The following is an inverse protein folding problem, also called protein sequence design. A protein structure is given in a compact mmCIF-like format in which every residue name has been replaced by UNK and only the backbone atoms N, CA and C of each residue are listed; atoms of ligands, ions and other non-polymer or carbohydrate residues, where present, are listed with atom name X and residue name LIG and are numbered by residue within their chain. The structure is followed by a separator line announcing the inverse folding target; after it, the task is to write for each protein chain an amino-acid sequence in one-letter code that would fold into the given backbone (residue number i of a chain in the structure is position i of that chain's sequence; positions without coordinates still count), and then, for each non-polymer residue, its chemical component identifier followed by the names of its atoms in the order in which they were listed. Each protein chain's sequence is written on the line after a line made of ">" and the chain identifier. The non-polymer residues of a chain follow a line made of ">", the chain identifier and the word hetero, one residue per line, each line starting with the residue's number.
data_IF_399097118785
#
_entry.id   IF_399097118785
#
_cell.length_a   1.000
_cell.length_b   1.000
_cell.length_c   1.000
_cell.angle_alpha   90.00
_cell.angle_beta   90.00
_cell.angle_gamma   90.00
#
_symmetry.space_group_name_H-M   'P 1'
#
loop_
_entity.id
_entity.type
_entity.pdbx_description
1 polymer ?
#
# COMPACT_ATOMS: atom_id res chain seq x y z
N UNK A 1 -4.74 65.46 -25.65
CA UNK A 1 -3.93 65.18 -25.99
C UNK A 1 -2.85 64.00 -25.17
N UNK A 2 -2.82 63.29 -25.88
CA UNK A 2 -1.73 62.44 -26.89
C UNK A 2 -0.33 62.61 -25.96
N UNK A 3 0.46 61.86 -25.52
CA UNK A 3 0.98 60.18 -25.78
C UNK A 3 1.69 59.58 -25.53
N UNK A 4 0.91 57.93 -25.33
CA UNK A 4 1.63 56.59 -25.10
C UNK A 4 3.09 56.64 -24.71
N UNK A 5 3.20 54.96 -24.29
CA UNK A 5 4.12 54.42 -24.23
C UNK A 5 4.23 53.30 -25.14
N UNK A 6 4.80 53.25 -25.95
CA UNK A 6 4.64 51.82 -26.56
C UNK A 6 4.95 50.19 -25.77
N UNK A 7 4.20 48.74 -26.12
CA UNK A 7 4.16 48.22 -27.14
C UNK A 7 5.74 46.68 -26.85
N UNK A 8 5.37 45.76 -26.19
CA UNK A 8 5.75 44.37 -26.76
C UNK A 8 6.90 44.22 -26.52
N UNK A 9 7.19 42.83 -26.07
CA UNK A 9 7.13 41.57 -26.50
C UNK A 9 5.95 40.29 -26.43
N UNK A 10 5.32 39.95 -27.49
CA UNK A 10 5.28 38.55 -27.48
C UNK A 10 3.96 37.85 -27.26
N UNK A 11 2.83 37.81 -27.53
CA UNK A 11 1.97 36.21 -27.13
C UNK A 11 2.47 35.01 -27.93
N UNK A 12 2.49 34.18 -26.99
CA UNK A 12 2.71 32.64 -27.32
C UNK A 12 1.16 32.32 -27.44
N UNK A 13 0.57 32.06 -28.54
CA UNK A 13 -0.78 31.45 -29.10
C UNK A 13 -0.26 29.98 -28.68
N UNK A 14 -0.77 29.27 -27.97
CA UNK A 14 -0.76 27.67 -27.58
C UNK A 14 -2.06 27.26 -27.50
N UNK A 15 -2.78 27.09 -28.65
CA UNK A 15 -4.22 25.90 -28.77
C UNK A 15 -4.96 25.84 -27.26
N UNK A 16 -6.11 26.58 -27.68
CA UNK A 16 -7.58 25.92 -27.38
C UNK A 16 -7.65 24.88 -26.31
N UNK A 17 -7.60 25.59 -25.17
CA UNK A 17 -8.30 24.79 -23.84
C UNK A 17 -9.48 26.02 -23.48
N UNK A 18 -11.01 25.95 -23.48
CA UNK A 18 -11.74 26.78 -23.06
C UNK A 18 -11.76 26.50 -21.22
N UNK A 19 -10.85 27.24 -20.29
CA UNK A 19 -11.08 27.37 -19.40
C UNK A 19 -12.23 27.54 -18.77
N UNK A 20 -13.42 26.90 -18.66
CA UNK A 20 -14.47 27.59 -17.61
C UNK A 20 -14.23 27.69 -16.30
N UNK A 21 -14.35 28.98 -16.06
CA UNK A 21 -14.02 29.51 -14.35
C UNK A 21 -15.58 29.20 -13.90
N UNK A 22 -15.37 28.05 -13.18
CA UNK A 22 -16.33 27.90 -11.96
C UNK A 22 -16.40 29.36 -10.85
N UNK A 23 -17.49 29.53 -11.03
CA UNK A 23 -17.54 30.67 -9.55
C UNK A 23 -17.82 29.89 -8.35
N UNK A 24 -17.03 30.80 -7.23
CA UNK A 24 -17.28 29.93 -5.94
C UNK A 24 -18.68 29.74 -5.33
N UNK A 25 -19.81 30.26 -5.97
CA UNK A 25 -21.23 30.78 -5.59
C UNK A 25 -21.61 28.70 -6.22
N UNK A 26 -21.28 28.19 -6.73
CA UNK A 26 -21.20 26.77 -7.34
C UNK A 26 -21.25 25.37 -5.74
N UNK A 27 -20.02 25.52 -5.32
CA UNK A 27 -19.37 25.21 -4.12
C UNK A 27 -20.11 24.98 -3.13
N UNK A 28 -21.50 26.02 -2.77
CA UNK A 28 -22.12 26.06 -1.39
C UNK A 28 -23.00 25.03 -1.69
N UNK A 29 -23.81 25.03 -3.24
CA UNK A 29 -24.85 24.02 -3.10
C UNK A 29 -24.81 22.65 -2.84
N UNK A 30 -23.71 22.03 -3.05
CA UNK A 30 -23.27 20.75 -3.41
C UNK A 30 -23.10 20.36 -1.78
N UNK A 31 -22.86 20.99 -0.59
CA UNK A 31 -22.35 20.63 1.01
C UNK A 31 -23.31 20.47 1.38
N UNK A 32 -24.57 21.16 1.03
CA UNK A 32 -26.22 21.52 1.89
C UNK A 32 -26.83 19.86 1.68
N UNK A 33 -26.32 19.29 0.51
CA UNK A 33 -27.36 18.16 0.34
C UNK A 33 -26.89 15.87 0.99
N UNK A 34 -25.82 16.95 1.49
CA UNK A 34 -25.06 15.18 2.11
C UNK A 34 -24.83 15.02 3.55
N UNK A 35 -25.77 16.07 4.74
CA UNK A 35 -26.37 15.89 6.05
C UNK A 35 -27.02 15.06 6.22
N UNK A 36 -28.46 14.95 5.54
CA UNK A 36 -29.92 14.55 5.67
C UNK A 36 -30.11 12.96 5.80
N UNK A 37 -29.01 11.92 5.70
CA UNK A 37 -29.00 10.69 5.62
C UNK A 37 -28.46 9.95 6.76
N UNK A 38 -28.20 10.23 7.92
CA UNK A 38 -26.72 9.53 8.82
C UNK A 38 -27.97 9.08 10.07
N UNK A 39 -29.49 9.51 9.89
CA UNK A 39 -29.95 8.42 11.19
C UNK A 39 -31.09 7.28 11.58
N UNK A 40 -30.52 6.04 10.39
CA UNK A 40 -31.25 5.10 10.39
C UNK A 40 -30.70 3.97 10.08
N UNK A 41 -29.55 3.54 10.92
CA UNK A 41 -29.13 2.22 11.38
C UNK A 41 -28.64 1.86 12.72
N UNK A 42 -29.29 1.91 13.52
CA UNK A 42 -29.55 1.26 14.70
C UNK A 42 -30.13 0.42 14.81
N UNK A 43 -30.31 -0.99 15.58
CA UNK A 43 -31.13 -2.42 15.82
C UNK A 43 -31.20 -3.18 14.97
N UNK A 44 -30.02 -4.08 14.58
CA UNK A 44 -30.11 -5.69 13.98
C UNK A 44 -29.55 -6.49 15.14
N UNK A 45 -28.38 -6.13 15.65
CA UNK A 45 -27.53 -7.19 16.59
C UNK A 45 -27.71 -7.18 17.70
N UNK A 46 -29.05 -7.70 18.26
CA UNK A 46 -29.35 -8.83 19.35
C UNK A 46 -30.08 -10.12 19.42
N UNK A 47 -29.23 -10.73 19.45
CA UNK A 47 -29.68 -12.55 19.69
C UNK A 47 -29.11 -13.03 18.81
N UNK A 48 -28.30 -14.39 19.60
CA UNK A 48 -27.63 -15.26 19.78
C UNK A 48 -26.20 -15.48 20.19
N UNK A 49 -25.85 -15.72 21.68
CA UNK A 49 -25.02 -16.94 22.17
C UNK A 49 -25.21 -17.10 23.99
N UNK A 50 -26.13 -17.67 23.88
CA UNK A 50 -26.56 -18.00 25.47
C UNK A 50 -27.12 -19.49 25.51
N UNK A 51 -26.18 -20.53 25.75
CA UNK A 51 -26.40 -22.02 25.86
C UNK A 51 -25.27 -22.19 27.12
N UNK A 52 -25.74 -22.75 28.23
CA UNK A 52 -24.59 -23.79 29.36
C UNK A 52 -24.67 -24.67 29.37
N UNK A 53 -23.61 -25.52 29.65
CA UNK A 53 -23.79 -26.84 29.79
C UNK A 53 -22.73 -27.08 31.71
N UNK A 54 -23.86 -28.10 31.99
CA UNK A 54 -23.91 -28.18 32.99
C UNK A 54 -22.75 -29.70 33.23
N UNK A 55 -22.19 -28.67 34.59
CA UNK A 55 -21.44 -29.65 35.82
C UNK A 55 -22.23 -31.10 36.03
N UNK A 56 -21.47 -32.23 35.79
CA UNK A 56 -22.31 -33.76 36.81
C UNK A 56 -20.74 -34.26 36.82
N UNK A 57 -20.77 -34.70 37.94
CA UNK A 57 -19.14 -35.26 38.54
C UNK A 57 -19.00 -37.12 38.39
N UNK A 58 -18.28 -37.44 39.17
CA UNK A 58 -17.81 -38.73 39.41
C UNK A 58 -18.05 -39.92 38.41
N UNK A 59 -16.83 -40.93 38.00
CA UNK A 59 -16.46 -42.13 39.26
C UNK A 59 -15.25 -42.02 39.13
N UNK A 60 -14.45 -42.54 40.00
CA UNK A 60 -13.04 -43.16 39.81
C UNK A 60 -13.27 -44.84 39.66
N UNK A 61 -12.03 -45.12 38.22
CA UNK A 61 -12.23 -46.43 38.70
C UNK A 61 -10.18 -46.75 37.87
N UNK A 62 -9.52 -47.43 38.73
CA UNK A 62 -8.02 -47.94 38.58
C UNK A 62 -7.97 -48.81 37.38
N UNK A 63 -6.95 -48.20 36.39
CA UNK A 63 -6.21 -48.45 35.30
C UNK A 63 -4.77 -48.39 34.95
N UNK A 64 -3.81 -48.98 35.57
CA UNK A 64 -2.38 -49.52 34.64
C UNK A 64 -1.90 -48.43 34.29
N UNK A 65 -0.56 -47.97 34.33
CA UNK A 65 0.31 -47.17 33.48
C UNK A 65 0.55 -48.16 32.19
N UNK A 66 0.19 -47.19 31.10
CA UNK A 66 1.20 -47.41 29.95
C UNK A 66 2.29 -45.89 29.19
N UNK A 67 3.09 -45.30 29.62
CA UNK A 67 3.91 -44.42 29.22
C UNK A 67 4.33 -45.06 27.94
N UNK A 68 3.64 -44.44 26.65
CA UNK A 68 4.21 -44.53 25.07
C UNK A 68 4.63 -42.99 25.04
N UNK A 69 5.95 -42.98 24.66
CA UNK A 69 6.12 -42.11 24.12
C UNK A 69 5.85 -40.62 23.38
N UNK A 70 5.70 -39.88 24.17
CA UNK A 70 5.70 -38.67 24.24
C UNK A 70 6.86 -37.67 23.26
N UNK A 71 7.71 -38.10 22.41
CA UNK A 71 8.76 -37.40 21.68
C UNK A 71 8.84 -37.61 19.73
N UNK A 72 7.76 -36.12 19.46
CA UNK A 72 7.72 -36.01 17.98
C UNK A 72 7.03 -34.65 17.98
N UNK A 73 6.96 -33.57 19.27
CA UNK A 73 6.71 -32.17 18.97
C UNK A 73 7.55 -30.89 18.83
N UNK A 74 7.19 -30.17 17.92
CA UNK A 74 7.84 -28.61 17.96
C UNK A 74 9.69 -28.65 16.95
N UNK A 75 8.85 -28.54 16.10
CA UNK A 75 9.27 -27.37 14.93
C UNK A 75 9.03 -27.50 14.14
N UNK A 76 7.66 -26.30 13.80
CA UNK A 76 7.12 -26.61 12.69
C UNK A 76 6.76 -24.94 12.95
N UNK A 77 7.62 -23.79 12.98
CA UNK A 77 7.29 -22.31 13.04
C UNK A 77 6.43 -21.90 12.60
N UNK A 78 5.01 -21.56 12.68
CA UNK A 78 4.49 -20.36 12.96
C UNK A 78 4.62 -19.38 12.16
N UNK A 79 4.26 -19.70 10.66
CA UNK A 79 4.64 -18.68 9.22
C UNK A 79 3.01 -18.45 9.57
N UNK A 80 2.82 -17.17 10.61
CA UNK A 80 1.30 -16.59 10.37
C UNK A 80 1.32 -15.76 8.79
N UNK A 81 0.55 -16.35 7.54
CA UNK A 81 0.18 -15.82 6.37
C UNK A 81 -1.11 -15.50 6.80
N UNK A 82 -1.01 -14.27 6.63
CA UNK A 82 -2.44 -13.08 6.66
C UNK A 82 -2.64 -13.46 5.46
N UNK A 83 -3.44 -14.56 5.09
CA UNK A 83 -4.47 -14.33 3.86
C UNK A 83 -5.64 -13.56 4.37
N UNK A 84 -5.08 -11.87 3.93
CA UNK A 84 -6.29 -11.01 3.89
C UNK A 84 -6.98 -11.89 2.36
N UNK A 85 -8.49 -12.05 2.46
CA UNK A 85 -9.36 -12.61 1.87
C UNK A 85 -9.24 -11.40 1.03
N UNK A 86 -8.88 -12.21 -0.55
CA UNK A 86 -9.54 -11.07 -1.96
C UNK A 86 -10.36 -10.36 -2.06
N UNK A 87 -11.47 -9.21 -1.09
CA UNK A 87 -12.19 -8.59 -1.53
C UNK A 87 -12.74 -8.06 -3.03
N UNK A 88 -13.59 -8.65 -3.76
CA UNK A 88 -13.37 -7.91 -5.15
C UNK A 88 -12.30 -6.96 -6.01
N UNK A 89 -11.42 -8.15 -6.62
CA UNK A 89 -10.85 -6.92 -7.09
C UNK A 89 -11.04 -6.46 -8.54
N UNK A 90 -11.11 -5.07 -8.39
CA UNK A 90 -11.37 -4.44 -9.38
C UNK A 90 -11.04 -4.36 -10.84
N UNK A 91 -11.75 -4.16 -11.57
CA UNK A 91 -11.54 -4.71 -12.79
C UNK A 91 -10.13 -3.89 -13.59
N UNK A 92 -9.58 -4.87 -13.80
CA UNK A 92 -8.38 -4.67 -14.85
C UNK A 92 -7.27 -4.91 -13.30
N UNK A 93 -7.11 -5.37 -12.07
CA UNK A 93 -5.99 -5.16 -10.83
C UNK A 93 -6.04 -6.80 -11.19
N UNK A 94 -4.58 -7.20 -10.66
CA UNK A 94 -3.98 -8.79 -10.42
C UNK A 94 -3.34 -8.87 -9.30
N UNK A 95 -3.38 -10.09 -8.91
CA UNK A 95 -2.55 -10.27 -7.57
C UNK A 95 -1.27 -9.58 -7.35
N UNK A 96 -0.27 -9.09 -6.83
CA UNK A 96 0.73 -9.25 -6.94
C UNK A 96 1.07 -9.31 -5.69
N UNK A 97 2.96 -9.75 -4.97
CA UNK A 97 3.37 -10.24 -4.16
C UNK A 97 4.39 -9.23 -3.63
N UNK A 98 4.75 -8.91 -2.88
CA UNK A 98 5.84 -8.30 -2.27
C UNK A 98 6.68 -9.52 -1.39
N UNK A 99 7.81 -9.73 -1.67
CA UNK A 99 8.68 -10.23 -0.59
C UNK A 99 9.57 -9.41 0.08
N UNK A 100 9.43 -9.21 1.43
CA UNK A 100 10.04 -8.27 2.11
C UNK A 100 10.47 -8.55 3.28
N UNK A 101 11.63 -9.62 2.70
CA UNK A 101 12.65 -10.60 4.30
C UNK A 101 11.48 -11.40 4.76
N UNK A 102 11.21 -11.67 5.80
CA UNK A 102 10.02 -12.51 6.64
C UNK A 102 8.56 -12.13 6.42
N UNK A 103 8.35 -10.91 6.04
CA UNK A 103 6.95 -10.74 5.50
C UNK A 103 6.76 -10.97 3.79
N UNK A 104 5.63 -11.33 3.43
CA UNK A 104 4.92 -11.38 2.46
C UNK A 104 3.25 -10.98 1.97
N UNK A 105 3.55 -10.27 1.14
CA UNK A 105 1.92 -9.23 1.06
C UNK A 105 1.61 -9.31 -0.45
N UNK A 106 0.43 -9.73 -0.08
CA UNK A 106 -0.56 -9.94 -1.76
C UNK A 106 -1.43 -9.32 -1.51
N UNK A 107 -1.65 -8.24 -2.74
CA UNK A 107 -2.51 -7.21 -2.96
C UNK A 107 -2.79 -7.05 -4.39
N UNK A 108 -4.18 -6.29 -4.44
CA UNK A 108 -4.69 -6.15 -6.38
C UNK A 108 -3.73 -4.72 -6.72
N UNK A 109 -3.18 -5.09 -7.93
CA UNK A 109 -2.19 -4.25 -8.35
C UNK A 109 -2.16 -3.99 -9.96
N UNK A 110 -1.88 -3.18 -10.47
CA UNK A 110 -1.97 -3.34 -12.02
C UNK A 110 -0.72 -2.96 -12.54
N UNK A 111 -0.60 -3.20 -13.70
CA UNK A 111 0.26 -3.56 -14.72
C UNK A 111 0.94 -1.63 -15.02
N UNK A 112 -0.01 -0.64 -15.45
CA UNK A 112 0.72 0.39 -15.35
C UNK A 112 1.60 0.78 -14.00
N UNK A 113 0.53 0.42 -12.48
CA UNK A 113 1.32 0.85 -11.56
C UNK A 113 2.62 0.73 -11.62
N UNK A 114 2.73 -0.75 -11.67
CA UNK A 114 4.24 -1.32 -11.73
C UNK A 114 5.50 -0.78 -12.61
N UNK A 115 4.60 -0.58 -13.85
CA UNK A 115 5.56 0.59 -14.51
C UNK A 115 6.42 1.53 -14.18
N UNK A 116 5.09 2.53 -13.68
CA UNK A 116 5.58 3.90 -12.44
C UNK A 116 6.89 3.47 -11.04
N UNK A 117 6.18 2.15 -10.40
CA UNK A 117 7.24 1.90 -9.43
C UNK A 117 8.50 1.44 -9.81
N UNK A 118 8.56 0.67 -10.88
CA UNK A 118 9.71 -0.04 -11.14
C UNK A 118 10.81 1.53 -11.95
N UNK A 119 10.01 2.49 -12.31
CA UNK A 119 10.82 3.63 -12.69
C UNK A 119 11.20 4.40 -11.71
N UNK A 120 10.24 4.43 -10.96
CA UNK A 120 10.72 5.19 -9.23
C UNK A 120 12.39 4.60 -8.24
N UNK A 121 11.78 3.21 -8.80
CA UNK A 121 13.09 2.49 -8.52
C UNK A 121 14.14 2.55 -9.23
N UNK A 122 14.38 2.64 -10.39
CA UNK A 122 15.18 2.86 -11.40
C UNK A 122 16.11 3.99 -10.69
N UNK A 123 15.00 4.94 -10.83
CA UNK A 123 15.60 6.45 -10.66
C UNK A 123 16.26 6.76 -8.98
N UNK A 124 16.06 5.80 -7.84
CA UNK A 124 16.78 5.89 -7.07
C UNK A 124 17.90 4.95 -6.73
N UNK A 125 18.03 3.93 -7.94
CA UNK A 125 19.37 3.28 -7.87
C UNK A 125 20.03 4.05 -8.67
N UNK A 126 19.72 5.08 -9.85
CA UNK A 126 20.54 5.50 -10.29
C UNK A 126 21.06 7.10 -9.21
N UNK A 127 20.20 7.60 -8.15
CA UNK A 127 20.30 8.56 -7.38
C UNK A 127 21.82 8.05 -6.15
N UNK A 128 22.27 6.55 -6.47
CA UNK A 128 22.96 5.47 -5.51
C UNK A 128 24.39 5.74 -6.35
N UNK A 129 24.02 5.72 -7.81
CA UNK A 129 25.23 5.65 -8.78
C UNK A 129 26.19 7.18 -8.78
N UNK A 130 25.19 8.14 -8.51
CA UNK A 130 25.44 9.44 -8.54
C UNK A 130 26.51 9.77 -7.32
N UNK A 131 25.69 9.35 -5.94
CA UNK A 131 26.32 9.34 -4.59
C UNK A 131 27.65 8.63 -4.94
N UNK A 132 27.92 8.04 -5.24
CA UNK A 132 28.86 6.70 -5.48
C UNK A 132 30.35 7.38 -6.44
N UNK A 133 29.52 8.01 -7.46
CA UNK A 133 30.38 8.80 -8.55
C UNK A 133 31.09 10.46 -8.30
N UNK A 134 30.34 10.68 -6.86
CA UNK A 134 31.09 12.00 -6.22
C UNK A 134 31.73 11.79 -5.55
N UNK A 135 33.04 12.94 -5.53
CA UNK A 135 34.13 13.00 -5.01
C UNK A 135 34.11 13.73 -4.01
N UNK A 136 33.03 14.06 -3.36
CA UNK A 136 32.41 14.94 -2.40
C UNK A 136 31.28 14.67 -1.58
N UNK A 137 30.69 14.37 -0.41
CA UNK A 137 29.68 13.83 -0.42
C UNK A 137 28.69 14.85 -0.27
N UNK A 138 27.71 14.01 -1.10
CA UNK A 138 26.25 15.17 -1.16
C UNK A 138 25.34 14.54 -1.19
N UNK A 139 24.14 15.10 -0.49
CA UNK A 139 22.94 15.00 0.25
C UNK A 139 22.11 14.11 -1.01
N UNK A 140 21.73 13.42 -1.29
CA UNK A 140 20.90 13.38 -2.36
C UNK A 140 19.59 13.51 -2.09
N UNK A 141 18.17 14.17 -2.78
CA UNK A 141 16.77 13.97 -2.33
C UNK A 141 16.46 12.30 -1.62
N UNK A 142 14.99 12.59 -1.23
CA UNK A 142 14.75 11.20 -0.69
C UNK A 142 13.38 11.17 -1.80
N UNK A 143 13.94 10.15 -2.25
CA UNK A 143 12.38 9.16 -2.99
C UNK A 143 11.25 8.46 -2.55
N UNK A 144 9.98 8.76 -2.58
CA UNK A 144 8.72 8.62 -2.44
C UNK A 144 8.12 7.82 -3.42
N UNK A 145 7.55 7.02 -3.29
CA UNK A 145 6.36 6.76 -4.28
C UNK A 145 5.03 6.86 -3.70
N UNK A 146 3.89 7.11 -3.57
CA UNK A 146 2.94 7.26 -3.55
C UNK A 146 1.67 6.41 -4.84
N UNK A 147 0.69 5.66 -4.17
CA UNK A 147 -0.52 5.22 -5.08
C UNK A 147 -1.59 4.93 -3.89
N UNK A 148 -2.36 5.98 -4.37
CA UNK A 148 -3.65 6.19 -3.82
C UNK A 148 -5.10 5.42 -4.40
N UNK A 149 -5.43 3.94 -4.32
CA UNK A 149 -6.31 3.65 -4.57
C UNK A 149 -7.71 4.15 -3.88
N UNK A 150 -8.65 3.41 -4.30
CA UNK A 150 -10.27 3.99 -4.13
C UNK A 150 -10.00 2.84 -3.03
N UNK A 151 -10.24 3.00 -1.96
CA UNK A 151 -10.67 2.02 -0.69
C UNK A 151 -11.95 1.58 -0.66
N UNK A 152 -13.15 3.04 -0.43
CA UNK A 152 -14.53 2.07 -1.19
C UNK A 152 -14.81 1.06 -2.30
N UNK A 153 -13.93 1.13 -3.05
CA UNK A 153 -13.89 0.03 -4.35
C UNK A 153 -13.13 -1.24 -4.48
N UNK A 154 -12.53 -1.32 -2.57
CA UNK A 154 -11.31 -2.42 -2.49
C UNK A 154 -10.02 -2.23 -2.47
N UNK A 155 -9.50 -1.33 -3.39
CA UNK A 155 -8.23 -0.76 -3.59
C UNK A 155 -7.57 -0.44 -2.51
N UNK A 156 -6.06 -0.54 -2.46
CA UNK A 156 -5.02 -0.10 -1.33
C UNK A 156 -4.40 1.12 -1.78
N UNK A 157 -4.09 1.44 -0.83
CA UNK A 157 -3.04 2.72 -0.78
C UNK A 157 -1.62 2.29 -0.44
N UNK A 158 -0.54 2.59 -1.05
CA UNK A 158 0.86 1.99 -0.77
C UNK A 158 1.44 3.36 -1.30
N UNK A 159 2.60 3.16 -0.17
CA UNK A 159 3.56 4.15 -0.08
C UNK A 159 4.97 3.23 -0.04
N UNK A 160 5.79 3.74 -0.69
CA UNK A 160 7.39 3.12 -0.76
C UNK A 160 8.26 4.54 -0.42
N UNK A 161 9.14 4.48 0.77
CA UNK A 161 10.10 5.63 0.42
C UNK A 161 11.45 4.57 1.09
N UNK A 162 12.26 5.65 0.30
CA UNK A 162 13.64 4.72 -0.01
C UNK A 162 14.07 6.25 0.49
N UNK A 163 15.46 6.57 1.52
CA UNK A 163 16.07 7.44 2.13
C UNK A 163 17.58 6.77 1.61
N UNK A 164 17.87 7.54 0.08
CA UNK A 164 19.38 7.19 -0.02
C UNK A 164 20.43 7.62 0.40
N UNK A 165 20.35 8.72 1.54
CA UNK A 165 21.53 9.17 2.18
C UNK A 165 21.59 8.41 3.48
N UNK A 166 20.93 7.31 3.71
CA UNK A 166 20.94 5.95 4.95
C UNK A 166 21.63 4.99 4.68
N UNK A 167 22.15 4.55 3.34
CA UNK A 167 22.85 3.53 2.82
C UNK A 167 23.99 4.23 1.82
N UNK A 168 25.19 2.87 1.92
CA UNK A 168 26.42 3.19 1.35
C UNK A 168 26.18 3.27 0.19
N UNK A 169 25.75 2.20 -0.23
CA UNK A 169 25.26 1.64 -1.88
C UNK A 169 24.05 1.35 -2.19
N UNK A 170 23.36 0.78 -3.17
CA UNK A 170 22.31 0.67 -3.40
C UNK A 170 21.70 -0.68 -3.00
N UNK A 171 23.16 -1.62 -3.22
CA UNK A 171 22.67 -3.08 -3.09
C UNK A 171 22.28 -3.62 -1.47
N UNK A 172 22.74 -2.41 -0.79
CA UNK A 172 22.23 -2.67 1.15
C UNK A 172 20.99 -1.87 1.72
N UNK A 173 20.67 -1.37 0.31
CA UNK A 173 19.60 -0.18 0.75
C UNK A 173 18.00 -0.81 1.25
N UNK A 174 17.35 -0.32 1.80
CA UNK A 174 16.22 -1.05 2.29
C UNK A 174 14.97 0.18 2.00
N UNK A 175 14.09 -0.23 1.05
CA UNK A 175 12.89 0.47 1.11
C UNK A 175 11.81 -0.01 2.22
N UNK A 176 11.15 0.80 2.96
CA UNK A 176 9.70 1.46 3.49
C UNK A 176 8.67 0.82 2.60
N UNK A 177 8.16 0.02 2.84
CA UNK A 177 6.79 -0.32 1.94
C UNK A 177 5.26 -0.24 3.29
N UNK A 178 4.64 0.68 3.26
CA UNK A 178 3.30 1.04 3.86
C UNK A 178 2.14 0.25 2.96
N UNK A 179 1.43 0.01 3.51
CA UNK A 179 -0.08 -0.54 2.69
C UNK A 179 -1.29 -0.23 3.54
N UNK A 180 -2.22 0.43 3.35
CA UNK A 180 -3.28 0.53 3.98
C UNK A 180 -4.61 -0.11 3.28
N UNK A 181 -5.38 -0.01 3.53
CA UNK A 181 -6.53 -1.35 2.95
C UNK A 181 -7.75 -1.24 4.50
N UNK A 182 -9.10 -0.40 4.28
CA UNK A 182 -9.76 -0.56 5.26
C UNK A 182 -10.11 -0.82 6.88
N UNK A 183 -8.75 0.42 6.71
CA UNK A 183 -8.29 0.41 8.07
C UNK A 183 -7.43 -0.21 8.72
N UNK A 184 -6.84 -1.12 7.92
CA UNK A 184 -5.61 -1.69 8.26
C UNK A 184 -4.73 -0.89 7.73
N UNK A 185 -3.56 -0.80 8.48
CA UNK A 185 -2.16 -0.09 8.29
C UNK A 185 -0.88 -1.03 8.46
N UNK A 186 -0.68 -1.92 7.35
CA UNK A 186 0.86 -2.48 7.52
C UNK A 186 1.80 -2.02 7.24
N UNK A 187 3.05 -1.61 7.84
CA UNK A 187 4.10 -1.19 7.65
C UNK A 187 5.64 -2.08 7.11
N UNK A 188 6.23 -2.53 6.28
CA UNK A 188 7.19 -3.68 6.55
C UNK A 188 8.35 -2.98 5.50
N UNK A 189 9.67 -3.13 5.77
CA UNK A 189 11.17 -3.05 5.41
C UNK A 189 11.34 -4.46 4.39
N UNK A 190 11.84 -3.81 2.56
CA UNK A 190 12.26 -4.78 2.15
C UNK A 190 13.69 -4.17 1.45
N UNK A 191 14.44 -5.15 0.89
CA UNK A 191 15.68 -5.12 0.32
C UNK A 191 15.49 -4.50 -1.04
N UNK A 192 16.36 -2.94 -1.66
CA UNK A 192 15.28 -2.35 -2.82
C UNK A 192 15.36 -3.29 -4.12
N UNK A 193 16.51 -4.23 -4.14
CA UNK A 193 16.58 -5.06 -5.28
C UNK A 193 15.19 -6.06 -5.27
N UNK A 194 15.40 -6.38 -4.28
CA UNK A 194 14.68 -7.61 -4.14
C UNK A 194 13.05 -7.36 -4.34
N UNK A 195 12.36 -6.33 -3.78
CA UNK A 195 11.40 -5.13 -4.24
C UNK A 195 11.19 -5.19 -6.13
N UNK A 196 12.56 -4.39 -6.63
CA UNK A 196 13.20 -4.83 -7.88
C UNK A 196 12.40 -5.75 -8.78
N UNK A 197 12.91 -6.73 -8.16
CA UNK A 197 13.52 -8.34 -8.68
C UNK A 197 11.50 -8.70 -9.31
N UNK A 198 10.34 -8.34 -7.64
CA UNK A 198 9.04 -8.62 -7.74
C UNK A 198 8.28 -7.91 -8.87
N UNK A 199 9.00 -6.78 -8.81
CA UNK A 199 7.79 -5.80 -9.83
C UNK A 199 8.36 -6.24 -10.84
N UNK A 200 9.50 -6.23 -11.47
CA UNK A 200 10.00 -7.07 -12.74
C UNK A 200 9.31 -7.95 -13.28
N UNK A 201 9.59 -9.28 -12.30
CA UNK A 201 8.65 -10.23 -12.44
C UNK A 201 7.47 -10.35 -12.47
N UNK A 202 6.18 -9.07 -11.40
CA UNK A 202 4.52 -8.94 -12.15
C UNK A 202 4.62 -8.65 -13.79
N UNK A 203 5.38 -7.62 -14.08
CA UNK A 203 5.08 -7.09 -15.12
C UNK A 203 5.68 -8.19 -16.66
N UNK A 204 6.67 -8.93 -16.29
CA UNK A 204 6.88 -10.03 -16.98
C UNK A 204 5.76 -11.13 -17.30
N UNK A 205 5.36 -11.51 -16.06
CA UNK A 205 4.18 -12.08 -16.00
C UNK A 205 2.36 -11.67 -16.66
N UNK A 206 2.66 -10.60 -16.71
CA UNK A 206 1.57 -10.06 -17.23
C UNK A 206 1.64 -8.45 -18.51
N UNK A 207 2.67 -8.69 -19.17
CA UNK A 207 3.09 -8.30 -20.41
C UNK A 207 2.08 -8.81 -21.71
#
# INVERSE_FOLDING_TARGET
>A
KDDTPSCFPKALDVGGLKTKCISFTDLQHILNMATATFAQTAQHVRANTAAPLSSRALTARRGVVQLKSVRAQRVALNRRTVQVAATAVAAGKLPFTFHLGDTSITLPFSVAQAKDLNQTIADTIEAFKKKEAAERPQRMEMVEYEYRGDEAEGDVMIEVFCNPNAYANAFQAKALITVRSQGLKMTSEGMLSGIKADVEEFMQQHA
#
